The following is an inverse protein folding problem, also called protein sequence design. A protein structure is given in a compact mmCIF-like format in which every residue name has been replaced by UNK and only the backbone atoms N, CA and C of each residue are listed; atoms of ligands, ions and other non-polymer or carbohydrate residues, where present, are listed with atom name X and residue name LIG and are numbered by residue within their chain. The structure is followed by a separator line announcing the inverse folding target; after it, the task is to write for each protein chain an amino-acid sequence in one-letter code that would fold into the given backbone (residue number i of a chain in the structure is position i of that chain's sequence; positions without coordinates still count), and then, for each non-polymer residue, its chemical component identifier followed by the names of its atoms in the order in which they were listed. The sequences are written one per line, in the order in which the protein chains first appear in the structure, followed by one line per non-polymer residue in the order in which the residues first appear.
data_IF_406909131879
#
_entry.id   IF_406909131879
#
_cell.length_a   1.000
_cell.length_b   1.000
_cell.length_c   1.000
_cell.angle_alpha   90.00
_cell.angle_beta   90.00
_cell.angle_gamma   90.00
#
_symmetry.space_group_name_H-M   'P 1'
#
loop_
_entity.id
_entity.type
_entity.pdbx_description
1 polymer ?
#
# COMPACT_ATOMS: atom_id res chain seq x y z
N UNK A 1 -27.12 -4.98 1.53
CA UNK A 1 -25.78 -4.91 0.76
C UNK A 1 -25.42 -3.40 0.76
N UNK A 2 -26.23 -2.28 0.68
CA UNK A 2 -25.76 -0.87 0.51
C UNK A 2 -24.90 -0.47 1.92
N UNK A 3 -25.25 -0.85 3.14
CA UNK A 3 -24.88 -1.11 3.96
C UNK A 3 -23.43 -0.61 4.52
N UNK A 4 -22.48 -1.87 3.59
CA UNK A 4 -21.19 -2.28 3.80
C UNK A 4 -20.55 -1.49 3.25
N UNK A 5 -20.79 -0.43 2.00
CA UNK A 5 -19.86 -0.12 0.69
C UNK A 5 -20.24 1.57 1.77
N UNK A 6 -21.79 2.20 1.76
CA UNK A 6 -21.60 3.21 2.76
C UNK A 6 -20.51 3.49 3.79
N UNK A 7 -20.59 2.69 5.01
CA UNK A 7 -19.43 2.81 6.02
C UNK A 7 -18.14 2.64 5.64
N UNK A 8 -17.50 2.29 4.76
CA UNK A 8 -16.67 1.92 4.27
C UNK A 8 -16.29 3.50 3.48
N UNK A 9 -17.07 4.04 2.67
CA UNK A 9 -16.97 5.38 2.11
C UNK A 9 -16.66 6.70 2.85
N UNK A 10 -17.73 6.16 4.13
CA UNK A 10 -17.87 7.10 5.27
C UNK A 10 -16.64 7.54 6.56
N UNK A 11 -15.89 6.30 6.56
CA UNK A 11 -14.66 6.09 7.26
C UNK A 11 -13.55 6.44 6.22
N UNK A 12 -13.68 6.27 5.09
CA UNK A 12 -12.39 6.42 4.56
C UNK A 12 -12.31 8.09 4.92
N UNK A 13 -13.41 8.90 4.41
CA UNK A 13 -13.72 10.38 4.81
C UNK A 13 -13.26 10.84 6.13
N UNK A 14 -13.86 10.03 7.44
CA UNK A 14 -13.96 10.86 8.68
C UNK A 14 -12.11 10.28 8.86
N UNK A 15 -11.48 9.24 8.34
CA UNK A 15 -9.89 9.42 8.45
C UNK A 15 -9.34 10.64 8.13
N UNK A 16 -9.22 10.76 7.17
CA UNK A 16 -8.60 11.82 6.31
C UNK A 16 -8.81 13.44 6.91
N UNK A 17 -10.11 13.51 7.70
CA UNK A 17 -10.68 14.66 8.48
C UNK A 17 -9.61 14.80 9.55
N UNK A 18 -9.33 13.65 10.25
CA UNK A 18 -8.93 13.28 11.08
C UNK A 18 -7.58 13.70 11.53
N UNK A 19 -6.95 12.72 10.05
CA UNK A 19 -5.62 13.24 9.53
C UNK A 19 -5.31 14.84 9.53
N UNK A 20 -6.25 15.08 9.13
CA UNK A 20 -6.41 16.71 9.14
C UNK A 20 -5.95 17.61 10.07
N UNK A 21 -6.64 17.55 11.12
CA UNK A 21 -7.21 18.18 12.26
C UNK A 21 -5.68 17.46 13.06
N UNK A 22 -5.20 16.35 13.42
CA UNK A 22 -4.28 15.50 13.67
C UNK A 22 -2.79 16.31 13.17
N UNK A 23 -2.92 16.50 12.13
CA UNK A 23 -1.55 17.23 11.46
C UNK A 23 -1.36 18.96 11.68
N UNK A 24 -2.25 19.45 12.15
CA UNK A 24 -2.39 20.64 12.49
C UNK A 24 -2.18 20.76 14.02
N UNK A 25 -2.25 19.73 14.64
CA UNK A 25 -2.24 19.92 16.07
C UNK A 25 -0.84 19.15 16.45
N UNK A 26 0.26 18.53 15.80
CA UNK A 26 1.50 18.53 15.57
C UNK A 26 2.20 19.35 15.17
N UNK A 27 1.79 20.21 14.03
CA UNK A 27 2.54 21.32 13.80
C UNK A 27 2.65 22.63 14.49
N UNK A 28 1.02 22.57 15.44
CA UNK A 28 1.30 23.40 16.59
C UNK A 28 2.46 23.19 17.75
N UNK A 29 2.14 21.96 18.07
CA UNK A 29 3.01 20.87 19.11
C UNK A 29 4.42 21.40 18.29
N UNK A 30 4.96 21.17 17.44
CA UNK A 30 6.50 21.59 16.85
C UNK A 30 6.71 22.50 16.99
N UNK A 31 6.07 23.27 16.53
CA UNK A 31 6.37 24.93 16.39
C UNK A 31 6.56 25.44 18.13
N UNK A 32 5.73 24.99 18.65
CA UNK A 32 5.95 25.39 19.95
C UNK A 32 7.23 24.73 21.01
N UNK A 33 7.69 23.76 20.69
CA UNK A 33 8.96 22.85 20.85
C UNK A 33 10.24 24.11 20.35
N UNK A 34 10.12 23.75 19.19
CA UNK A 34 10.60 24.72 18.30
C UNK A 34 11.26 26.19 18.67
N UNK A 35 9.69 26.73 19.15
CA UNK A 35 10.13 28.20 19.41
C UNK A 35 10.71 28.30 20.87
N UNK A 36 10.40 27.62 21.87
CA UNK A 36 11.32 27.47 23.10
C UNK A 36 12.72 26.77 23.11
N UNK A 37 13.08 26.02 22.09
CA UNK A 37 14.72 25.53 22.06
C UNK A 37 15.25 27.02 21.41
N UNK A 38 14.36 27.79 20.27
CA UNK A 38 15.05 28.72 19.53
C UNK A 38 15.40 29.79 20.91
N UNK A 39 14.20 30.30 21.84
CA UNK A 39 14.46 30.87 22.69
C UNK A 39 15.90 30.93 24.14
N UNK A 40 15.94 29.40 23.86
CA UNK A 40 16.59 28.86 24.79
C UNK A 40 18.14 29.36 24.22
N UNK A 41 18.45 28.82 23.05
CA UNK A 41 20.05 29.31 21.88
C UNK A 41 19.52 30.84 21.80
N UNK A 42 19.09 31.74 21.51
CA UNK A 42 19.24 33.21 21.85
C UNK A 42 19.64 33.94 22.91
N UNK A 43 18.71 32.94 23.96
CA UNK A 43 19.49 33.69 25.10
C UNK A 43 20.49 33.31 25.77
N UNK A 44 21.28 31.91 25.62
CA UNK A 44 22.35 31.65 26.03
C UNK A 44 23.72 31.43 25.01
N UNK A 45 23.21 31.60 23.38
CA UNK A 45 24.20 32.05 22.59
C UNK A 45 24.35 33.25 21.74
N UNK A 46 23.38 33.89 22.06
CA UNK A 46 23.13 35.01 21.00
C UNK A 46 22.79 34.81 19.46
N UNK A 47 22.58 34.25 19.24
CA UNK A 47 22.93 33.48 17.93
C UNK A 47 21.51 33.63 17.11
N UNK A 48 20.92 34.10 16.62
CA UNK A 48 19.33 33.81 15.90
C UNK A 48 19.22 33.32 14.51
N UNK A 49 20.60 33.00 13.76
CA UNK A 49 20.63 32.93 12.75
C UNK A 49 19.70 31.15 12.44
N UNK A 50 20.05 29.80 13.75
CA UNK A 50 19.67 28.67 13.63
C UNK A 50 18.11 28.94 14.01
N UNK A 51 17.10 29.85 14.09
CA UNK A 51 15.83 29.93 14.50
C UNK A 51 15.17 30.26 13.60
N UNK A 52 15.63 30.89 12.34
CA UNK A 52 15.14 31.04 11.56
C UNK A 52 15.23 30.30 10.36
N UNK A 53 16.55 29.34 10.25
CA UNK A 53 16.15 28.20 9.28
C UNK A 53 14.95 27.48 9.44
N UNK A 54 15.49 27.32 10.98
CA UNK A 54 14.59 26.14 11.68
C UNK A 54 12.44 26.47 11.44
N UNK A 55 12.60 27.74 11.60
CA UNK A 55 11.17 28.15 10.91
C UNK A 55 10.84 28.22 9.76
N UNK A 56 11.76 28.55 8.67
CA UNK A 56 11.59 28.46 7.29
C UNK A 56 11.57 27.41 7.25
N UNK A 57 12.00 25.72 7.38
CA UNK A 57 11.65 24.61 7.14
C UNK A 57 10.62 23.87 8.08
N UNK A 58 10.09 24.12 8.87
CA UNK A 58 8.92 23.61 9.63
C UNK A 58 8.02 24.53 8.40
N UNK A 59 7.86 26.27 7.96
CA UNK A 59 6.64 26.55 7.00
C UNK A 59 6.71 25.32 5.96
N UNK A 60 7.92 25.22 5.47
CA UNK A 60 8.17 24.62 3.87
C UNK A 60 7.32 23.42 4.30
N UNK A 61 7.42 22.36 5.65
CA UNK A 61 7.24 21.04 5.65
C UNK A 61 5.72 21.36 5.96
N UNK A 62 5.20 21.94 6.58
CA UNK A 62 4.01 22.26 6.80
C UNK A 62 2.71 22.23 5.74
N UNK A 63 3.87 23.31 4.72
CA UNK A 63 3.36 24.07 3.17
C UNK A 63 2.75 22.65 2.47
N UNK A 64 3.75 21.38 2.42
CA UNK A 64 3.68 20.36 1.66
C UNK A 64 3.17 19.49 2.05
N UNK A 65 3.16 19.09 3.66
CA UNK A 65 2.09 18.09 4.09
C UNK A 65 0.91 18.76 3.85
N UNK A 66 0.25 20.11 4.18
CA UNK A 66 -1.00 20.29 3.66
C UNK A 66 -1.37 20.31 2.40
N UNK A 67 -0.56 20.35 1.64
CA UNK A 67 -0.64 20.25 -0.01
C UNK A 67 -1.07 18.64 -0.39
N UNK A 68 -0.26 17.88 0.14
CA UNK A 68 -0.45 16.39 0.12
C UNK A 68 -2.28 16.12 0.69
N UNK A 69 -2.58 16.65 1.73
CA UNK A 69 -3.93 16.67 2.25
C UNK A 69 -5.16 17.08 1.29
N UNK A 70 -4.55 17.89 1.30
CA UNK A 70 -5.06 18.64 -0.10
C UNK A 70 -5.92 18.15 -1.42
N UNK A 71 -4.83 17.52 -2.24
CA UNK A 71 -4.70 16.59 -2.84
C UNK A 71 -5.26 15.32 -2.98
N UNK A 72 -5.31 14.66 -1.33
CA UNK A 72 -6.37 13.43 -1.26
C UNK A 72 -7.45 14.09 -0.83
N UNK A 73 -8.39 14.96 -1.02
CA UNK A 73 -9.54 15.53 -0.37
C UNK A 73 -9.76 15.56 -1.62
N UNK A 74 -9.23 16.28 -2.60
CA UNK A 74 -9.68 17.02 -4.09
C UNK A 74 -9.84 15.13 -4.62
N UNK A 75 -8.95 14.29 -4.48
CA UNK A 75 -9.00 12.87 -4.91
C UNK A 75 -10.48 11.89 -4.45
N UNK A 76 -10.91 12.71 -3.10
CA UNK A 76 -11.66 11.42 -2.74
C UNK A 76 -13.25 12.60 -3.65
N UNK A 77 -13.03 13.52 -3.64
CA UNK A 77 -14.19 14.19 -4.35
C UNK A 77 -14.24 14.61 -5.71
N UNK A 78 -13.30 13.71 -6.28
CA UNK A 78 -13.12 13.82 -7.80
C UNK A 78 -13.92 12.26 -8.01
N UNK A 79 -14.71 12.65 -9.25
CA UNK A 79 -15.75 11.60 -9.81
C UNK A 79 -15.21 11.41 -11.59
N UNK A 80 -15.46 10.48 -11.75
CA UNK A 80 -14.67 9.39 -13.62
C UNK A 80 -15.63 10.05 -14.24
N UNK A 81 -15.76 10.60 -15.59
CA UNK A 81 -16.57 11.10 -16.32
C UNK A 81 -17.76 9.74 -16.33
N UNK A 82 -18.87 10.32 -16.85
CA UNK A 82 -19.90 8.81 -17.65
C UNK A 82 -19.18 8.43 -18.49
N UNK A 83 -18.72 8.50 -19.96
CA UNK A 83 -17.90 7.77 -20.98
C UNK A 83 -17.17 7.16 -20.16
N UNK A 84 -16.06 7.05 -19.75
CA UNK A 84 -15.41 6.19 -18.86
C UNK A 84 -16.26 4.67 -18.09
N UNK A 85 -17.56 4.72 -17.53
CA UNK A 85 -18.34 4.00 -17.44
C UNK A 85 -18.57 3.87 -18.44
N UNK A 86 -19.36 3.64 -19.36
CA UNK A 86 -19.84 3.06 -20.56
C UNK A 86 -18.62 2.44 -21.60
N UNK A 87 -17.90 2.47 -21.43
CA UNK A 87 -16.97 1.89 -22.25
C UNK A 87 -16.44 0.99 -20.89
N UNK A 88 -16.39 0.88 -19.16
CA UNK A 88 -16.47 -0.32 -19.06
C UNK A 88 -17.62 -0.87 -18.57
N UNK A 89 -19.19 -0.59 -19.08
CA UNK A 89 -20.01 -1.32 -19.59
C UNK A 89 -19.96 -1.95 -20.85
N UNK A 90 -19.30 -1.69 -21.64
CA UNK A 90 -19.15 -2.40 -22.95
C UNK A 90 -18.19 -3.51 -23.03
N UNK A 91 -16.90 -3.32 -22.29
CA UNK A 91 -15.84 -4.37 -21.69
C UNK A 91 -16.69 -5.47 -20.82
N UNK A 92 -17.80 -5.02 -19.72
CA UNK A 92 -17.80 -5.88 -18.98
C UNK A 92 -19.20 -5.71 -18.30
N UNK A 93 -20.33 -6.56 -19.07
CA UNK A 93 -21.88 -6.11 -19.59
C UNK A 93 -22.29 -6.81 -18.29
N UNK A 94 -21.68 -7.51 -17.70
CA UNK A 94 -22.37 -8.76 -16.50
C UNK A 94 -22.37 -8.05 -15.13
N UNK A 95 -21.35 -6.72 -15.31
CA UNK A 95 -21.10 -6.01 -13.55
C UNK A 95 -22.14 -4.82 -14.22
N UNK A 96 -22.95 -5.13 -12.61
CA UNK A 96 -24.07 -3.75 -11.77
C UNK A 96 -23.82 -2.61 -11.89
N UNK A 97 -24.18 -1.48 -12.29
CA UNK A 97 -24.17 -0.23 -12.56
C UNK A 97 -24.11 0.70 -10.80
N UNK A 98 -24.76 -0.20 -10.25
CA UNK A 98 -24.41 0.06 -8.78
C UNK A 98 -23.12 -0.24 -8.10
N UNK A 99 -22.50 -1.31 -8.79
CA UNK A 99 -20.87 -1.37 -7.95
C UNK A 99 -19.85 -0.80 -8.85
N UNK A 100 -20.27 0.29 -9.60
CA UNK A 100 -19.62 1.21 -10.43
C UNK A 100 -18.53 2.06 -9.42
N UNK A 101 -19.66 2.55 -8.62
CA UNK A 101 -18.68 4.00 -7.14
C UNK A 101 -17.62 3.29 -6.40
N UNK A 102 -17.92 1.92 -5.96
CA UNK A 102 -17.44 1.12 -5.14
C UNK A 102 -15.72 0.85 -6.13
N UNK A 103 -15.59 0.54 -7.22
CA UNK A 103 -14.41 -0.07 -8.28
C UNK A 103 -13.89 1.81 -8.39
N UNK A 104 -14.94 2.83 -8.68
CA UNK A 104 -14.31 3.51 -8.55
C UNK A 104 -13.30 4.42 -7.02
N UNK A 105 -14.23 3.60 -6.03
CA UNK A 105 -12.95 4.09 -5.04
C UNK A 105 -12.04 3.15 -4.39
N UNK A 106 -12.03 2.09 -4.78
CA UNK A 106 -10.91 1.69 -4.60
C UNK A 106 -9.54 2.03 -5.49
N UNK A 107 -10.06 2.24 -6.90
CA UNK A 107 -8.85 2.99 -7.44
C UNK A 107 -8.38 4.02 -6.92
N UNK A 108 -9.29 5.14 -6.34
CA UNK A 108 -8.97 6.50 -5.60
C UNK A 108 -8.24 5.92 -4.55
N UNK A 109 -8.33 4.60 -3.81
CA UNK A 109 -7.59 4.09 -2.50
C UNK A 109 -6.02 3.75 -3.01
N UNK A 110 -6.23 3.49 -4.05
CA UNK A 110 -5.34 3.07 -4.95
C UNK A 110 -3.88 3.92 -4.99
N UNK A 111 -4.62 5.17 -5.62
CA UNK A 111 -3.94 6.43 -6.01
C UNK A 111 -3.67 7.36 -4.49
N UNK A 112 -4.59 6.91 -3.71
CA UNK A 112 -4.00 7.56 -2.18
C UNK A 112 -3.40 7.34 -1.76
N UNK A 113 -3.06 5.74 -2.08
CA UNK A 113 -1.51 5.56 -1.05
C UNK A 113 -0.54 5.57 -1.99
N UNK A 114 -0.26 5.61 -3.02
CA UNK A 114 0.42 6.14 -4.25
C UNK A 114 1.00 7.98 -3.59
N UNK A 115 0.16 8.17 -3.78
CA UNK A 115 0.11 9.89 -2.77
C UNK A 115 0.71 10.25 -1.67
N UNK A 116 0.05 9.22 -1.04
CA UNK A 116 0.91 8.72 0.71
C UNK A 116 2.34 8.64 0.72
N UNK A 117 2.71 7.96 0.05
CA UNK A 117 4.31 7.37 0.35
C UNK A 117 4.28 7.14 -1.27
N UNK A 118 5.78 7.13 -1.89
CA UNK A 118 5.79 6.48 -3.25
C UNK A 118 6.60 5.05 -3.10
N UNK A 119 6.57 4.25 -3.23
CA UNK A 119 6.69 3.04 -3.36
C UNK A 119 6.15 1.86 -4.31
N UNK A 120 6.35 0.51 -4.08
CA UNK A 120 5.94 -0.40 -5.34
C UNK A 120 5.13 -1.07 -4.88
N UNK A 121 3.54 -0.84 -5.39
CA UNK A 121 2.41 -1.53 -4.70
C UNK A 121 2.07 -2.29 -5.57
N UNK A 122 1.32 -3.37 -5.45
CA UNK A 122 0.18 -4.53 -6.42
C UNK A 122 -1.24 -4.19 -6.08
N UNK A 123 -1.55 -3.98 -6.98
CA UNK A 123 -2.97 -3.96 -7.51
C UNK A 123 -3.94 -5.28 -6.60
N UNK A 124 -4.62 -4.91 -5.65
CA UNK A 124 -5.30 -6.30 -5.13
C UNK A 124 -7.00 -5.93 -5.68
N UNK A 125 -7.24 -6.30 -6.42
CA UNK A 125 -8.57 -5.72 -7.17
C UNK A 125 -8.42 -5.97 -8.70
N UNK A 126 -8.99 -7.17 -9.32
CA UNK A 126 -9.16 -7.47 -10.79
C UNK A 126 -10.58 -6.20 -11.35
N UNK A 127 -11.34 -6.06 -10.41
CA UNK A 127 -12.42 -5.06 -10.55
C UNK A 127 -11.59 -3.39 -11.03
N UNK A 128 -10.77 -3.54 -10.30
CA UNK A 128 -9.96 -1.62 -10.20
C UNK A 128 -9.11 -1.78 -11.12
N UNK A 129 -8.33 -2.97 -11.42
CA UNK A 129 -7.22 -2.97 -12.60
C UNK A 129 -8.12 -3.05 -14.09
N UNK A 130 -9.09 -3.08 -14.09
CA UNK A 130 -10.05 -4.00 -15.37
C UNK A 130 -10.33 -2.56 -15.77
N UNK A 131 -10.67 -1.58 -14.35
CA UNK A 131 -11.17 -0.31 -14.66
C UNK A 131 -9.91 0.94 -15.23
N UNK A 132 -8.51 0.26 -14.74
CA UNK A 132 -7.27 1.25 -14.92
C UNK A 132 -6.66 0.82 -16.30
N UNK A 133 -6.73 -0.49 -17.09
CA UNK A 133 -6.89 -0.83 -17.73
C UNK A 133 -7.46 -0.12 -19.62
N UNK A 134 -8.68 0.02 -19.00
CA UNK A 134 -9.93 0.66 -19.37
C UNK A 134 -9.03 2.35 -19.79
N UNK A 135 -8.74 2.64 -18.77
CA UNK A 135 -8.44 4.31 -18.40
C UNK A 135 -6.74 4.23 -18.93
N UNK A 136 -5.98 3.53 -19.33
CA UNK A 136 -4.64 3.80 -20.22
C UNK A 136 -4.99 3.13 -21.55
N UNK A 137 -5.91 2.34 -22.21
CA UNK A 137 -6.07 1.92 -23.37
C UNK A 137 -6.98 2.89 -24.00
N UNK A 138 -7.80 3.49 -23.61
CA UNK A 138 -8.90 4.17 -24.49
C UNK A 138 -8.94 5.61 -23.62
N UNK A 139 -8.47 5.96 -22.71
CA UNK A 139 -8.52 7.18 -22.07
C UNK A 139 -6.85 7.68 -21.73
N UNK A 140 -6.15 7.20 -21.96
CA UNK A 140 -4.99 7.92 -22.01
C UNK A 140 -4.21 9.62 -21.76
N UNK A 141 -4.90 10.27 -22.36
CA UNK A 141 -4.98 11.55 -22.14
C UNK A 141 -5.25 12.20 -20.31
N UNK A 142 -6.85 11.38 -20.62
CA UNK A 142 -7.41 11.79 -19.06
C UNK A 142 -6.55 10.98 -18.11
N UNK A 143 -5.84 9.75 -18.38
CA UNK A 143 -5.25 9.28 -17.50
C UNK A 143 -4.26 10.18 -17.00
N UNK A 144 -3.18 10.37 -18.06
CA UNK A 144 -1.76 10.51 -17.70
C UNK A 144 -2.16 12.22 -17.02
N UNK A 145 -3.03 12.82 -17.45
CA UNK A 145 -3.48 14.69 -16.37
C UNK A 145 -4.15 14.33 -15.30
N UNK A 146 -5.30 13.19 -15.17
CA UNK A 146 -5.21 12.55 -13.48
C UNK A 146 -4.13 12.11 -12.55
N UNK A 147 -3.34 11.34 -13.44
CA UNK A 147 -2.05 11.25 -12.80
C UNK A 147 -1.16 11.94 -12.14
N UNK A 148 -0.60 12.74 -12.86
CA UNK A 148 -0.25 14.01 -13.01
C UNK A 148 -0.51 14.98 -11.82
N UNK A 149 -2.03 15.37 -11.65
CA UNK A 149 -2.41 16.62 -10.90
C UNK A 149 -2.32 15.83 -9.63
N UNK A 150 -2.75 14.25 -9.59
CA UNK A 150 -2.55 13.86 -7.90
C UNK A 150 -1.32 13.52 -8.10
N UNK A 151 -0.42 12.80 -8.81
CA UNK A 151 0.44 11.91 -7.94
C UNK A 151 1.66 13.19 -8.39
N UNK A 152 1.99 13.99 -8.89
CA UNK A 152 2.82 14.69 -9.86
C UNK A 152 3.60 13.62 -10.69
N UNK A 153 3.20 12.63 -10.99
CA UNK A 153 3.86 11.71 -12.17
C UNK A 153 3.01 10.46 -12.31
N UNK A 154 3.11 10.07 -14.09
CA UNK A 154 2.60 9.07 -14.44
C UNK A 154 2.70 7.81 -13.46
N UNK A 155 1.36 6.87 -13.45
CA UNK A 155 1.85 5.74 -12.55
C UNK A 155 1.78 4.39 -13.90
N UNK A 156 2.88 3.84 -14.20
CA UNK A 156 2.94 2.73 -14.83
C UNK A 156 2.52 1.46 -14.42
N UNK A 157 1.80 1.18 -15.36
CA UNK A 157 1.16 -0.49 -15.20
C UNK A 157 1.85 -1.70 -15.45
N UNK A 158 2.12 -2.35 -14.69
CA UNK A 158 2.85 -3.58 -14.61
C UNK A 158 2.33 -4.44 -15.02
N UNK A 159 1.89 -5.20 -15.96
CA UNK A 159 1.27 -6.63 -16.16
C UNK A 159 2.23 -8.18 -15.88
N UNK A 160 1.17 -8.64 -14.45
CA UNK A 160 1.57 -9.86 -14.10
C UNK A 160 2.06 -10.84 -15.02
N UNK A 161 3.63 -11.35 -14.66
CA UNK A 161 3.92 -12.63 -15.58
C UNK A 161 3.91 -13.86 -15.12
N UNK A 162 3.03 -14.59 -15.57
CA UNK A 162 2.74 -15.88 -15.29
C UNK A 162 3.57 -16.68 -15.26
N UNK A 163 5.12 -16.22 -15.63
CA UNK A 163 6.11 -16.87 -15.88
C UNK A 163 7.46 -16.44 -15.06
N UNK A 164 6.58 -16.10 -13.83
CA UNK A 164 7.13 -14.95 -12.74
C UNK A 164 8.61 -15.88 -11.94
N UNK A 165 9.57 -15.67 -11.55
CA UNK A 165 10.33 -16.31 -10.96
C UNK A 165 10.31 -16.14 -9.79
N UNK A 166 10.70 -16.91 -8.69
CA UNK A 166 10.48 -17.26 -7.05
C UNK A 166 10.88 -15.80 -6.39
N UNK A 167 12.28 -15.20 -7.03
CA UNK A 167 12.14 -13.79 -7.03
C UNK A 167 11.33 -12.34 -6.98
N UNK A 168 10.82 -12.87 -8.24
CA UNK A 168 9.64 -12.08 -9.10
C UNK A 168 8.33 -12.35 -7.86
N UNK A 169 8.22 -13.56 -7.76
CA UNK A 169 6.87 -14.13 -6.55
C UNK A 169 7.17 -13.40 -5.39
N UNK A 170 8.18 -13.40 -4.44
CA UNK A 170 8.90 -12.54 -3.52
C UNK A 170 8.62 -11.32 -3.57
N UNK A 171 9.10 -10.44 -4.22
CA UNK A 171 8.94 -9.30 -4.90
C UNK A 171 6.98 -8.79 -5.02
N UNK A 172 6.47 -9.47 -5.47
CA UNK A 172 5.03 -9.07 -5.81
C UNK A 172 4.37 -9.58 -4.44
N UNK A 173 4.73 -10.37 -3.65
CA UNK A 173 4.31 -10.57 -1.82
C UNK A 173 4.40 -9.33 -1.53
N UNK A 174 5.96 -9.08 -1.32
CA UNK A 174 6.35 -7.76 -0.61
C UNK A 174 5.34 -6.85 -1.29
N UNK A 175 5.48 -6.31 -2.58
CA UNK A 175 4.17 -5.10 -3.44
C UNK A 175 3.14 -5.23 -2.91
N UNK A 176 2.16 -6.50 -2.78
CA UNK A 176 0.93 -6.66 -2.35
C UNK A 176 0.91 -6.22 -0.55
N UNK A 177 1.93 -6.91 0.26
CA UNK A 177 2.33 -6.44 1.73
C UNK A 177 2.61 -4.72 1.82
N UNK A 178 3.10 -4.03 0.93
CA UNK A 178 3.13 -2.73 0.99
C UNK A 178 1.54 -1.84 0.49
N UNK A 179 0.79 -2.78 -0.18
CA UNK A 179 -0.44 -2.34 -0.45
C UNK A 179 -1.49 -2.64 0.62
N UNK A 180 -1.44 -3.45 1.47
CA UNK A 180 -2.02 -3.67 3.09
C UNK A 180 -1.85 -2.78 4.04
N UNK A 181 -0.17 -2.56 4.00
CA UNK A 181 0.20 -1.61 4.91
C UNK A 181 -0.45 -0.26 4.53
N UNK A 182 -0.32 0.40 3.23
CA UNK A 182 -0.61 1.62 2.66
C UNK A 182 -2.30 1.61 2.67
N UNK A 183 -2.96 1.03 2.87
CA UNK A 183 -4.43 0.71 2.89
C UNK A 183 -4.80 0.56 4.02
N UNK A 184 -4.32 0.20 5.31
CA UNK A 184 -4.27 -0.10 6.65
C UNK A 184 -4.63 1.63 6.73
N UNK A 185 -3.03 2.22 6.53
CA UNK A 185 -2.48 3.40 7.14
C UNK A 185 -3.32 4.75 6.97
N UNK A 186 -4.25 4.47 5.32
CA UNK A 186 -4.93 5.05 4.80
C UNK A 186 -6.58 5.11 5.46
N UNK A 187 -7.10 4.25 5.93
CA UNK A 187 -8.00 4.00 7.03
C UNK A 187 -7.99 3.91 8.01
N UNK A 188 -6.55 4.06 8.70
CA UNK A 188 -6.45 4.24 10.17
C UNK A 188 -6.62 2.88 11.32
N UNK A 189 -6.30 2.12 9.88
CA UNK A 189 -6.37 0.73 10.34
C UNK A 189 -5.05 0.03 10.92
N UNK A 190 -4.75 -0.67 11.78
CA UNK A 190 -3.70 -1.00 12.56
C UNK A 190 -3.54 -2.71 11.39
N UNK A 191 -2.61 -2.51 10.52
CA UNK A 191 -1.93 -4.19 10.21
C UNK A 191 -1.90 -5.21 10.45
N UNK A 192 -1.37 -4.89 11.84
CA UNK A 192 -1.03 -6.42 12.58
C UNK A 192 -2.30 -6.94 13.34
N UNK A 193 -3.34 -5.86 13.58
CA UNK A 193 -4.50 -6.17 14.19
C UNK A 193 -5.78 -5.41 13.87
N UNK A 194 -6.44 -5.28 12.92
CA UNK A 194 -7.40 -4.87 12.59
C UNK A 194 -8.20 -5.45 12.00
N UNK A 195 -9.78 -5.61 12.34
CA UNK A 195 -10.94 -6.31 12.21
C UNK A 195 -11.39 -6.38 11.05
N UNK A 196 -11.68 -5.55 10.50
CA UNK A 196 -12.00 -5.41 9.06
C UNK A 196 -10.85 -5.48 7.71
N UNK A 197 -11.19 -5.65 6.31
CA UNK A 197 -10.39 -5.30 5.35
C UNK A 197 -10.49 -3.90 5.07
N UNK A 198 -9.30 -3.68 4.29
CA UNK A 198 -9.22 -2.22 3.39
C UNK A 198 -9.85 -2.05 2.64
N UNK A 199 -10.70 -0.81 2.08
CA UNK A 199 -11.98 -1.19 1.27
C UNK A 199 -11.42 -1.85 -0.17
N UNK A 200 -10.15 -1.55 -0.52
CA UNK A 200 -9.67 -2.08 -1.70
C UNK A 200 -10.10 -3.63 -1.68
N UNK A 201 -9.21 -4.25 -0.53
CA UNK A 201 -9.16 -5.57 -0.66
C UNK A 201 -10.57 -6.56 -0.91
N UNK A 202 -11.38 -5.56 -0.80
CA UNK A 202 -12.91 -6.29 -0.75
C UNK A 202 -13.58 -5.67 -1.84
N UNK A 203 -13.37 -5.30 -3.21
CA UNK A 203 -13.85 -4.60 -4.10
C UNK A 203 -14.25 -5.78 -4.84
N UNK A 204 -13.18 -6.93 -5.01
CA UNK A 204 -14.15 -7.68 -6.02
C UNK A 204 -15.23 -8.67 -5.45
N UNK A 205 -15.03 -9.16 -4.11
CA UNK A 205 -16.30 -9.54 -3.33
C UNK A 205 -17.20 -9.40 -3.19
N UNK A 206 -17.07 -7.58 -3.18
CA UNK A 206 -18.96 -6.91 -2.81
C UNK A 206 -19.25 -6.46 -4.64
N UNK A 207 -18.06 -6.88 -5.50
CA UNK A 207 -19.03 -6.22 -7.03
C UNK A 207 -18.97 -7.64 -7.40
N UNK A 208 -18.56 -8.78 -6.41
CA UNK A 208 -18.54 -10.40 -7.46
C UNK A 208 -17.96 -10.47 -9.06
N UNK A 209 -17.36 -9.83 -8.95
CA UNK A 209 -15.95 -9.72 -10.24
C UNK A 209 -15.54 -11.87 -10.06
N UNK A 210 -15.74 -11.84 -11.55
CA UNK A 210 -15.42 -13.21 -11.87
C UNK A 210 -14.04 -13.74 -12.30
N UNK A 211 -13.58 -14.05 -10.94
CA UNK A 211 -12.51 -15.08 -10.40
C UNK A 211 -11.87 -13.45 -10.08
N UNK A 212 -12.40 -12.80 -9.06
CA UNK A 212 -11.91 -11.69 -8.70
C UNK A 212 -10.91 -12.14 -6.98
N UNK A 213 -10.50 -11.66 -6.63
CA UNK A 213 -9.50 -11.82 -5.48
C UNK A 213 -10.17 -11.66 -4.46
N UNK A 214 -10.27 -12.69 -3.57
CA UNK A 214 -11.20 -12.74 -2.03
C UNK A 214 -9.67 -13.22 -1.62
N UNK A 215 -9.47 -11.80 -0.61
CA UNK A 215 -8.69 -11.71 0.95
C UNK A 215 -9.38 -12.66 2.25
N UNK A 216 -8.72 -13.47 3.12
CA UNK A 216 -9.44 -13.66 4.19
C UNK A 216 -8.26 -12.39 5.23
N UNK A 217 -9.10 -12.01 6.19
CA UNK A 217 -8.43 -11.06 7.33
C UNK A 217 -6.97 -11.74 8.06
N UNK A 218 -7.39 -12.89 8.30
CA UNK A 218 -6.30 -13.79 8.98
C UNK A 218 -5.11 -13.58 8.24
N UNK A 219 -5.26 -14.55 6.82
CA UNK A 219 -4.43 -14.40 6.30
C UNK A 219 -3.18 -13.54 5.69
N UNK A 220 -3.79 -12.14 5.40
CA UNK A 220 -3.16 -10.61 5.65
C UNK A 220 -2.33 -10.46 6.41
N UNK A 221 -2.88 -10.33 7.82
CA UNK A 221 -2.35 -10.40 9.44
C UNK A 221 -1.25 -11.25 9.39
N UNK A 222 -1.46 -12.74 8.89
CA UNK A 222 -0.22 -13.48 9.24
C UNK A 222 0.86 -13.31 8.25
N UNK A 223 0.42 -13.07 7.07
CA UNK A 223 1.53 -12.87 5.85
C UNK A 223 2.51 -11.44 6.59
N UNK A 224 1.70 -10.26 7.09
CA UNK A 224 2.03 -9.38 7.39
C UNK A 224 3.28 -9.26 8.44
N UNK A 225 2.94 -9.70 9.58
CA UNK A 225 3.13 -9.97 11.00
C UNK A 225 4.61 -10.90 10.70
N UNK A 226 4.54 -12.45 9.42
CA UNK A 226 5.72 -12.50 8.97
C UNK A 226 6.58 -12.08 8.58
N UNK A 227 6.21 -11.03 7.21
CA UNK A 227 7.35 -10.27 7.09
C UNK A 227 8.00 -9.17 8.17
N UNK A 228 6.77 -8.56 9.07
CA UNK A 228 7.87 -7.90 9.90
C UNK A 228 9.18 -8.39 10.83
N UNK A 229 8.08 -9.78 11.14
CA UNK A 229 9.52 -10.40 11.73
C UNK A 229 11.02 -10.73 11.45
N UNK A 230 10.92 -11.32 9.94
CA UNK A 230 12.00 -11.29 9.26
C UNK A 230 12.64 -10.17 8.82
N UNK A 231 12.15 -8.39 8.90
CA UNK A 231 12.77 -7.65 9.08
C UNK A 231 13.64 -7.15 10.18
N UNK A 232 13.35 -7.67 11.33
CA UNK A 232 14.02 -7.71 12.83
C UNK A 232 15.01 -8.42 12.58
N UNK A 233 15.77 -9.59 11.89
CA UNK A 233 16.79 -10.28 12.07
C UNK A 233 17.76 -9.89 11.49
N UNK A 234 17.76 -8.61 10.88
CA UNK A 234 19.32 -8.14 10.17
C UNK A 234 19.98 -7.67 11.98
N UNK A 235 21.00 -8.24 11.83
CA UNK A 235 21.56 -7.48 13.01
C UNK A 235 22.37 -6.58 12.41
N UNK A 236 21.70 -5.66 13.71
CA UNK A 236 22.35 -3.80 13.24
C UNK A 236 23.76 -4.19 13.89
N UNK A 237 24.29 -3.73 13.35
CA UNK A 237 26.09 -3.91 13.47
C UNK A 237 26.08 -2.62 14.23
N UNK A 238 26.08 -3.27 15.44
CA UNK A 238 26.60 -2.25 16.41
C UNK A 238 28.90 -2.40 15.89
N UNK A 239 29.14 -1.17 15.66
CA UNK A 239 30.26 -1.05 15.48
C UNK A 239 31.12 -1.38 17.00
N UNK A 240 31.36 -2.37 17.30
CA UNK A 240 32.63 -2.40 18.60
C UNK A 240 33.48 -3.09 17.91
N UNK A 241 34.69 -2.90 17.53
CA UNK A 241 36.00 -3.89 17.61
C UNK A 241 36.44 -4.23 18.91
N UNK A 242 36.34 -5.53 19.02
CA UNK A 242 37.55 -6.69 19.45
C UNK A 242 37.76 -7.32 19.19
N UNK A 243 39.09 -7.85 18.56
CA UNK A 243 39.74 -9.01 17.89
C UNK A 243 39.66 -9.67 19.59
N UNK A 244 39.58 -11.32 19.37
CA UNK A 244 40.21 -12.02 19.90
C UNK A 244 40.06 -13.65 19.26
N UNK A 245 41.38 -14.18 18.47
CA UNK A 245 41.65 -15.46 18.61
C UNK A 245 41.44 -16.45 19.30
N UNK A 246 41.01 -17.43 18.80
CA UNK A 246 41.43 -18.75 18.79
C UNK A 246 41.02 -20.12 18.49
N UNK A 247 41.48 -20.43 17.59
CA UNK A 247 41.91 -21.53 17.08
C UNK A 247 40.96 -22.99 17.14
N UNK A 248 40.40 -23.61 16.17
CA UNK A 248 40.76 -25.15 15.66
C UNK A 248 40.86 -26.25 16.62
N UNK A 249 39.81 -27.11 16.50
CA UNK A 249 40.25 -28.61 16.19
C UNK A 249 39.27 -29.65 15.92
N UNK A 250 39.48 -30.11 14.63
CA UNK A 250 38.11 -31.18 14.53
C UNK A 250 38.24 -32.33 15.36
N UNK A 251 37.62 -33.13 15.16
CA UNK A 251 37.47 -34.85 15.14
C UNK A 251 36.35 -35.55 14.13
N UNK A 252 36.82 -36.21 13.56
CA UNK A 252 35.76 -36.85 12.53
C UNK A 252 35.25 -38.14 13.65
N UNK A 253 34.43 -38.65 13.23
CA UNK A 253 33.58 -40.02 13.22
C UNK A 253 32.18 -40.75 13.21
N UNK A 254 32.50 -41.57 12.06
CA UNK A 254 31.25 -42.24 11.16
C UNK A 254 30.43 -43.41 12.32
N UNK A 255 29.16 -43.33 11.72
CA UNK A 255 28.57 -44.64 12.04
C UNK A 255 26.94 -44.65 11.84
N UNK A 256 26.79 -45.99 11.47
CA UNK A 256 25.74 -46.34 10.47
C UNK A 256 24.33 -46.53 11.70
N UNK A 257 23.30 -46.95 11.05
CA UNK A 257 22.40 -47.56 10.79
C UNK A 257 20.68 -47.12 11.52
N UNK A 258 20.16 -47.11 10.23
CA UNK A 258 18.73 -47.90 10.06
C UNK A 258 17.37 -47.33 10.82
N UNK A 259 16.35 -46.92 9.84
CA UNK A 259 14.84 -47.14 9.42
C UNK A 259 13.90 -47.24 10.82
N UNK A 260 13.21 -45.96 10.17
CA UNK A 260 11.97 -46.45 10.27
C UNK A 260 10.87 -45.09 9.72
N UNK A 261 10.02 -45.71 8.66
CA UNK A 261 9.05 -45.14 8.29
C UNK A 261 8.06 -44.51 9.29
N UNK A 262 7.56 -43.14 8.69
CA UNK A 262 6.35 -42.34 9.42
C UNK A 262 5.82 -41.50 8.35
N UNK A 263 4.76 -41.92 7.73
CA UNK A 263 4.32 -41.19 6.91
C UNK A 263 3.35 -40.12 7.57
N UNK A 264 3.84 -38.72 7.03
CA UNK A 264 3.20 -37.46 7.61
C UNK A 264 2.46 -36.84 6.05
N UNK A 265 1.37 -36.97 6.09
CA UNK A 265 0.77 -36.37 5.15
C UNK A 265 0.82 -34.35 4.37
N UNK A 266 1.60 -33.98 3.69
CA UNK A 266 1.77 -32.76 2.91
C UNK A 266 0.58 -32.40 2.23
N UNK A 267 -0.05 -31.26 3.16
CA UNK A 267 -1.50 -31.01 2.86
C UNK A 267 -0.32 -29.43 2.16
N UNK A 268 0.15 -29.46 0.89
CA UNK A 268 0.32 -28.51 0.31
C UNK A 268 -1.33 -27.92 -0.44
N UNK A 269 -1.42 -26.84 0.18
CA UNK A 269 -2.41 -26.05 -0.26
C UNK A 269 -1.82 -24.73 -1.50
N UNK A 270 -2.06 -25.44 -2.82
CA UNK A 270 -1.08 -24.56 -3.91
C UNK A 270 -2.45 -23.86 -4.11
N UNK A 271 -1.98 -22.41 -3.81
CA UNK A 271 -2.59 -21.10 -4.44
C UNK A 271 -1.99 -21.00 -5.99
N UNK A 272 -2.75 -21.74 -7.04
CA UNK A 272 -2.61 -22.16 -7.75
C UNK A 272 -4.25 -21.22 -8.43
N UNK A 273 -4.28 -19.73 -9.03
CA UNK A 273 -5.20 -19.02 -9.96
C UNK A 273 -4.65 -17.61 -10.11
N UNK A 274 -3.77 -17.36 -11.04
CA UNK A 274 -3.75 -15.54 -11.75
C UNK A 274 -4.09 -16.83 -13.40
N UNK A 275 -5.16 -16.95 -13.89
CA UNK A 275 -4.90 -17.86 -14.72
C UNK A 275 -5.27 -16.25 -16.13
N UNK A 276 -5.03 -16.19 -17.05
CA UNK A 276 -4.99 -16.04 -18.57
C UNK A 276 -6.21 -14.95 -18.63
N UNK A 277 -5.48 -13.72 -19.19
CA UNK A 277 -6.34 -13.00 -20.39
C UNK A 277 -5.93 -13.46 -21.34
N UNK A 278 -6.83 -14.49 -22.40
CA UNK A 278 -6.59 -15.31 -23.83
C UNK A 278 -7.22 -13.77 -25.10
N UNK A 279 -6.53 -13.37 -25.21
CA UNK A 279 -6.23 -12.61 -26.41
C UNK A 279 -6.60 -13.68 -27.68
N UNK A 280 -7.87 -13.64 -28.23
CA UNK A 280 -8.27 -14.35 -29.06
C UNK A 280 -8.39 -13.03 -30.33
N UNK A 281 -7.57 -13.01 -31.15
CA UNK A 281 -7.74 -13.17 -32.55
C UNK A 281 -7.79 -13.87 -33.45
N UNK A 282 -8.48 -13.76 -34.27
CA UNK A 282 -9.07 -14.52 -34.93
C UNK A 282 -10.09 -13.86 -36.07
N UNK A 283 -9.32 -13.12 -37.82
CA UNK A 283 -9.98 -13.51 -38.87
C UNK A 283 -10.91 -12.69 -38.97
#
# INVERSE_FOLDING_TARGET
MNQSTDTTIHYFQQHTRNTFSKTWLRFFTTILIFSALGLIFVYFFNIYFPSIIIAILSIIWLKLRLNRLRKMQDLQSFKFPNRIWLAFKQRHPNIRQSSYPLIEEGFKDYLAIHLWRRGAYAMPSHSVDALWHILIEEFDDFYKSMSQRFLGYELIHKPHDLQATESQRAAQRQQLLNTWHGACALHGLNPQNTQVLPRIFQVDAHVRWERGLIFSLPFMMTMYSQMMSSTSDFPQASATSSCSSSSCSGSSSSSDSSHSNSTSSDSSSSCSSCSSCGGGGGD
#
